data_IF_011306156922
#
_entry.id   IF_011306156922
#
_cell.length_a   1.000
_cell.length_b   1.000
_cell.length_c   1.000
_cell.angle_alpha   90.00
_cell.angle_beta   90.00
_cell.angle_gamma   90.00
#
_symmetry.space_group_name_H-M   'P 1'
#
loop_
_entity.id
_entity.type
_entity.pdbx_description
1 polymer ?
#
# COMPACT_ATOMS: atom_id res chain seq x y z
N UNK A 1 -0.21 -14.39 -15.20
CA UNK A 1 -1.44 -14.67 -16.23
C UNK A 1 -2.34 -15.50 -15.56
N UNK A 2 -1.93 -16.30 -13.73
CA UNK A 2 -2.90 -16.74 -13.12
C UNK A 2 -3.79 -15.87 -12.31
N UNK A 3 -3.10 -14.81 -12.40
CA UNK A 3 -3.58 -14.23 -11.36
C UNK A 3 -4.70 -13.55 -11.69
N UNK A 4 -4.46 -12.32 -12.97
CA UNK A 4 -5.20 -12.02 -13.90
C UNK A 4 -6.36 -12.68 -14.35
N UNK A 5 -6.34 -14.32 -14.60
CA UNK A 5 -7.64 -15.13 -14.74
C UNK A 5 -8.74 -15.26 -13.62
N UNK A 6 -8.19 -15.02 -12.85
CA UNK A 6 -8.87 -14.86 -11.58
C UNK A 6 -9.53 -13.42 -11.06
N UNK A 7 -9.57 -12.74 -11.76
CA UNK A 7 -10.08 -11.41 -11.63
C UNK A 7 -11.38 -11.74 -12.52
N UNK A 8 -12.60 -10.77 -11.50
CA UNK A 8 -13.93 -10.37 -12.38
C UNK A 8 -13.65 -9.43 -13.16
N UNK A 9 -14.90 -9.46 -13.96
CA UNK A 9 -15.09 -7.91 -14.46
C UNK A 9 -15.29 -6.76 -13.30
N UNK A 10 -15.44 -7.23 -12.61
CA UNK A 10 -16.15 -6.13 -11.02
C UNK A 10 -14.44 -5.96 -10.46
N UNK A 11 -13.55 -6.77 -10.27
CA UNK A 11 -12.18 -6.22 -10.13
C UNK A 11 -11.97 -6.90 -8.75
N UNK A 12 -12.96 -7.77 -8.50
CA UNK A 12 -12.58 -8.90 -7.39
C UNK A 12 -11.94 -10.32 -7.59
N UNK A 13 -10.85 -10.81 -6.43
CA UNK A 13 -10.41 -11.84 -7.02
C UNK A 13 -11.37 -12.99 -6.61
N UNK A 14 -12.05 -14.12 -7.75
CA UNK A 14 -12.55 -15.07 -7.15
C UNK A 14 -12.20 -16.09 -5.73
N UNK A 15 -10.98 -16.26 -6.14
CA UNK A 15 -10.72 -16.97 -4.44
C UNK A 15 -10.63 -15.99 -3.34
N UNK A 16 -10.76 -14.73 -3.23
CA UNK A 16 -10.88 -14.22 -1.70
C UNK A 16 -12.59 -13.51 -1.77
N UNK A 17 -13.13 -13.71 -2.69
CA UNK A 17 -14.77 -13.56 -2.77
C UNK A 17 -15.69 -13.87 -1.67
N UNK A 18 -15.52 -15.03 -0.93
CA UNK A 18 -16.18 -15.50 0.22
C UNK A 18 -15.61 -15.15 1.14
N UNK A 19 -14.03 -14.89 1.99
CA UNK A 19 -13.60 -14.42 2.41
C UNK A 19 -14.45 -12.89 2.63
N UNK A 20 -14.24 -12.14 1.52
CA UNK A 20 -14.72 -10.76 1.51
C UNK A 20 -16.32 -10.54 2.48
N UNK A 21 -17.04 -11.60 1.69
CA UNK A 21 -18.84 -11.88 1.83
C UNK A 21 -18.71 -12.25 3.80
N UNK A 22 -18.19 -12.82 3.77
CA UNK A 22 -17.90 -13.27 5.89
C UNK A 22 -17.21 -12.14 6.17
N UNK A 23 -16.44 -11.50 5.70
CA UNK A 23 -15.54 -9.97 6.78
C UNK A 23 -17.15 -9.36 6.66
N UNK A 24 -17.94 -9.07 5.24
CA UNK A 24 -19.08 -8.09 5.44
C UNK A 24 -20.10 -8.60 6.42
N UNK A 25 -20.80 -9.73 6.50
CA UNK A 25 -21.43 -9.76 7.56
C UNK A 25 -21.54 -10.20 8.78
N UNK A 26 -20.09 -10.13 9.56
CA UNK A 26 -19.86 -9.74 10.31
C UNK A 26 -19.25 -8.53 10.84
N UNK A 27 -19.73 -7.18 9.77
CA UNK A 27 -19.42 -6.26 9.71
C UNK A 27 -17.88 -5.71 10.47
N UNK A 28 -16.97 -6.67 9.82
CA UNK A 28 -15.45 -6.80 10.13
C UNK A 28 -14.68 -5.60 9.70
N UNK A 29 -15.04 -4.68 8.90
CA UNK A 29 -14.37 -3.88 8.17
C UNK A 29 -14.15 -2.33 9.15
N UNK A 30 -15.45 -2.58 9.89
CA UNK A 30 -15.86 -1.44 10.75
C UNK A 30 -15.21 -1.54 12.07
N UNK A 31 -14.89 -2.63 12.67
CA UNK A 31 -14.52 -3.15 13.73
C UNK A 31 -13.02 -3.02 14.40
N UNK A 32 -13.14 -1.62 14.97
CA UNK A 32 -11.57 -1.36 15.44
C UNK A 32 -10.94 -1.85 16.71
N UNK A 33 -9.46 -2.67 16.60
CA UNK A 33 -8.58 -3.19 17.38
C UNK A 33 -9.28 -4.96 18.10
N UNK A 34 -10.01 -5.16 17.05
CA UNK A 34 -10.22 -6.65 16.73
C UNK A 34 -9.18 -7.50 15.92
N UNK A 35 -9.58 -8.84 16.18
CA UNK A 35 -8.45 -10.21 15.50
C UNK A 35 -8.99 -10.08 13.87
N UNK A 36 -10.22 -9.91 13.66
CA UNK A 36 -10.58 -9.33 11.95
C UNK A 36 -9.96 -8.63 11.45
N UNK A 37 -9.09 -7.13 12.61
CA UNK A 37 -8.41 -6.29 11.18
C UNK A 37 -7.14 -6.83 11.10
N UNK A 38 -6.72 -8.01 11.47
CA UNK A 38 -4.83 -8.45 11.09
C UNK A 38 -5.69 -9.41 10.14
N UNK A 39 -6.57 -9.99 10.33
CA UNK A 39 -7.42 -11.10 9.56
C UNK A 39 -7.39 -10.30 7.74
N UNK A 40 -8.90 -9.39 7.87
CA UNK A 40 -8.38 -8.09 6.97
C UNK A 40 -7.17 -7.91 5.64
N UNK A 41 -6.39 -7.15 6.80
CA UNK A 41 -4.72 -7.17 6.61
C UNK A 41 -3.96 -7.56 5.90
N UNK A 42 -4.06 -8.91 5.88
CA UNK A 42 -3.71 -10.21 5.13
C UNK A 42 -4.31 -10.06 3.97
N UNK A 43 -5.92 -10.37 4.14
CA UNK A 43 -6.83 -10.56 2.81
C UNK A 43 -6.24 -9.01 2.14
N UNK A 44 -5.91 -8.06 2.33
CA UNK A 44 -5.40 -6.89 1.58
C UNK A 44 -4.33 -6.77 0.48
N UNK A 45 -3.84 -7.38 1.75
CA UNK A 45 -2.51 -7.76 1.30
C UNK A 45 -1.91 -8.66 0.46
N UNK A 46 -2.78 -9.66 0.01
CA UNK A 46 -3.11 -10.79 -0.49
C UNK A 46 -3.42 -10.26 -2.11
N UNK A 47 -4.74 -9.64 -1.87
CA UNK A 47 -4.93 -8.94 -3.06
C UNK A 47 -4.22 -7.99 -3.96
N UNK A 48 -3.35 -7.21 -3.16
CA UNK A 48 -2.35 -6.36 -4.10
C UNK A 48 -0.99 -6.98 -4.28
N UNK A 49 -0.48 -7.97 -3.45
CA UNK A 49 0.23 -9.01 -4.22
C UNK A 49 -0.20 -9.99 -5.13
N UNK A 50 -1.38 -9.86 -5.28
CA UNK A 50 -1.70 -10.44 -7.14
C UNK A 50 -2.18 -9.49 -7.93
N UNK A 51 -2.11 -8.28 -7.69
CA UNK A 51 -2.04 -6.68 -8.60
C UNK A 51 -0.99 -6.98 -9.02
N UNK A 52 0.32 -6.85 -7.84
CA UNK A 52 1.68 -6.74 -8.26
C UNK A 52 1.69 -7.79 -9.57
N UNK A 53 1.73 -8.64 -9.05
CA UNK A 53 2.14 -10.09 -10.13
C UNK A 53 1.48 -10.12 -11.47
N UNK A 54 0.59 -9.06 -11.09
CA UNK A 54 -0.13 -8.72 -13.01
C UNK A 54 0.61 -7.83 -13.32
N UNK A 55 0.89 -6.52 -12.49
CA UNK A 55 1.94 -5.69 -12.91
C UNK A 55 3.23 -5.87 -13.35
N UNK A 56 3.97 -6.97 -12.65
CA UNK A 56 5.11 -7.45 -12.90
C UNK A 56 5.06 -8.14 -14.30
N UNK A 57 4.41 -9.13 -14.74
CA UNK A 57 4.11 -9.86 -15.45
C UNK A 57 4.03 -8.94 -16.60
N UNK A 58 3.68 -8.16 -16.85
CA UNK A 58 3.22 -6.82 -17.71
C UNK A 58 4.81 -6.41 -18.09
N UNK A 59 5.73 -5.84 -16.88
CA UNK A 59 7.17 -5.37 -16.74
C UNK A 59 8.07 -6.62 -17.67
N UNK A 60 7.91 -7.68 -17.31
CA UNK A 60 8.45 -8.46 -18.16
C UNK A 60 8.50 -9.05 -19.85
N UNK A 61 7.08 -8.48 -20.33
CA UNK A 61 6.52 -8.35 -21.04
C UNK A 61 5.77 -9.58 -21.58
N UNK A 62 5.08 -10.85 -20.48
CA UNK A 62 4.28 -11.51 -20.64
C UNK A 62 3.17 -11.55 -20.90
N UNK A 63 2.66 -10.07 -20.34
CA UNK A 63 1.36 -9.12 -20.20
C UNK A 63 1.47 -8.16 -21.23
N UNK A 64 0.15 -8.13 -22.59
CA UNK A 64 0.12 -6.59 -23.48
C UNK A 64 -0.39 -5.64 -21.85
N UNK A 65 -0.16 -4.31 -22.29
CA UNK A 65 -0.27 -3.22 -21.24
C UNK A 65 -1.94 -3.33 -21.96
N UNK A 66 -3.01 -3.57 -22.76
CA UNK A 66 -4.01 -3.83 -22.77
C UNK A 66 -4.58 -4.95 -21.67
N UNK A 67 -4.11 -5.74 -21.82
CA UNK A 67 -4.11 -6.78 -20.80
C UNK A 67 -3.76 -6.54 -19.03
N UNK A 68 -2.64 -6.15 -18.55
CA UNK A 68 -2.25 -5.55 -17.54
C UNK A 68 -3.09 -4.72 -16.93
N UNK A 69 -3.52 -3.28 -18.35
CA UNK A 69 -4.44 -2.50 -17.23
C UNK A 69 -5.54 -2.69 -18.09
N UNK A 70 -6.44 -3.28 -18.03
CA UNK A 70 -7.36 -3.80 -18.14
C UNK A 70 -8.56 -3.34 -17.27
N UNK A 71 -9.70 -2.78 -17.42
CA UNK A 71 -10.67 -1.92 -16.89
C UNK A 71 -11.09 -2.90 -15.24
N UNK A 72 -11.23 -4.51 -15.51
CA UNK A 72 -11.43 -5.43 -13.96
C UNK A 72 -9.72 -4.94 -13.24
N UNK A 73 -8.18 -5.28 -13.49
CA UNK A 73 -7.39 -4.87 -13.01
C UNK A 73 -7.21 -3.51 -12.40
N UNK A 74 -7.70 -2.43 -13.05
CA UNK A 74 -7.53 -0.79 -12.66
C UNK A 74 -8.88 -0.85 -11.06
N UNK A 75 -9.58 -1.54 -11.14
CA UNK A 75 -10.97 -1.59 -10.74
C UNK A 75 -10.50 -2.59 -9.16
N UNK A 76 -10.00 -3.54 -9.07
CA UNK A 76 -9.48 -4.43 -8.30
C UNK A 76 -8.43 -3.15 -8.03
N UNK A 77 -7.73 -2.46 -8.31
CA UNK A 77 -7.19 -1.49 -7.11
C UNK A 77 -7.85 -0.88 -6.38
N UNK A 78 -8.52 -0.31 -7.11
CA UNK A 78 -9.95 0.81 -6.10
C UNK A 78 -10.57 -0.45 -5.21
N UNK A 79 -10.85 -1.34 -5.18
CA UNK A 79 -11.66 -2.20 -4.61
C UNK A 79 -10.73 -2.19 -3.75
N UNK A 80 -9.80 -2.91 -3.13
CA UNK A 80 -9.13 -3.39 -2.35
C UNK A 80 -8.36 -2.17 -1.79
N UNK A 81 -8.09 -1.39 -2.50
CA UNK A 81 -7.23 0.02 -2.09
C UNK A 81 -8.43 0.37 -0.89
N UNK A 82 -9.82 0.92 -1.77
CA UNK A 82 -11.06 1.27 -1.28
C UNK A 82 -11.11 0.51 0.44
N UNK A 83 -11.09 -1.01 0.31
CA UNK A 83 -11.17 -1.73 1.66
C UNK A 83 -9.91 -1.15 2.82
N UNK A 84 -8.90 -0.58 2.38
CA UNK A 84 -7.62 -0.17 2.76
C UNK A 84 -7.84 0.86 3.54
N UNK A 85 -7.95 2.01 2.40
CA UNK A 85 -8.13 3.18 3.05
C UNK A 85 -9.07 3.77 4.09
N UNK A 86 -10.75 2.78 4.27
CA UNK A 86 -11.59 3.00 4.94
C UNK A 86 -11.50 1.92 6.43
N UNK A 87 -10.85 1.61 6.48
CA UNK A 87 -10.34 0.59 7.82
C UNK A 87 -9.85 1.67 8.81
N UNK A 88 -9.94 1.35 9.82
CA UNK A 88 -9.64 2.06 11.25
C UNK A 88 -8.68 2.16 11.56
N UNK A 89 -7.85 2.90 11.64
CA UNK A 89 -6.31 3.31 12.19
C UNK A 89 -5.79 2.81 13.05
N UNK A 90 -6.12 1.23 13.82
CA UNK A 90 -5.35 1.24 15.00
C UNK A 90 -5.10 -0.22 14.91
N UNK A 91 -4.28 -0.63 15.67
CA UNK A 91 -4.32 -2.13 16.41
C UNK A 91 -3.68 -3.13 15.50
N UNK A 92 -3.76 -4.36 15.03
CA UNK A 92 -3.50 -5.50 14.35
C UNK A 92 -2.74 -5.41 13.09
N UNK A 93 -3.62 -3.59 12.42
CA UNK A 93 -3.21 -3.51 10.81
C UNK A 93 -1.86 -3.30 10.91
N UNK A 94 -1.08 -2.89 11.85
CA UNK A 94 0.04 -2.62 11.73
C UNK A 94 1.28 -3.15 10.66
N UNK A 95 1.43 -4.68 10.80
CA UNK A 95 2.49 -5.38 9.64
C UNK A 95 2.04 -5.53 7.93
N UNK A 96 0.34 -5.37 7.77
CA UNK A 96 0.14 -5.27 6.53
C UNK A 96 -0.05 -3.84 6.05
N UNK A 97 -0.46 -2.86 6.86
CA UNK A 97 -0.73 -1.60 6.45
C UNK A 97 0.46 -1.01 6.25
N UNK A 98 1.34 -1.21 7.13
CA UNK A 98 2.72 -0.24 7.43
C UNK A 98 4.11 -1.00 6.32
N UNK A 99 3.72 -2.54 5.85
CA UNK A 99 4.71 -3.01 5.05
C UNK A 99 4.27 -3.75 3.98
N UNK A 100 3.30 -4.75 3.94
CA UNK A 100 2.83 -5.21 2.47
C UNK A 100 2.32 -4.61 1.97
N UNK A 101 1.04 -3.96 2.48
CA UNK A 101 0.17 -3.74 1.50
C UNK A 101 1.04 -2.13 0.73
N UNK A 102 1.51 -1.25 1.44
CA UNK A 102 2.37 0.24 0.61
C UNK A 102 3.68 -0.81 -0.32
N UNK A 103 4.21 -1.52 0.11
CA UNK A 103 5.56 -2.41 -0.71
C UNK A 103 4.62 -2.76 -2.12
N UNK A 104 3.50 -3.83 -2.19
CA UNK A 104 3.17 -3.73 -3.40
C UNK A 104 2.48 -3.16 -3.90
N UNK A 105 1.73 -1.81 -3.48
CA UNK A 105 1.23 -0.77 -3.96
C UNK A 105 2.03 -0.03 -5.05
N UNK A 106 3.68 0.15 -4.36
CA UNK A 106 5.02 1.17 -4.76
C UNK A 106 5.18 -0.17 -6.26
N UNK A 107 5.48 -1.18 -5.81
CA UNK A 107 5.98 -1.79 -7.03
C UNK A 107 4.79 -1.96 -8.01
N UNK A 108 3.79 -2.17 -7.88
CA UNK A 108 2.81 -1.81 -8.92
C UNK A 108 2.39 -0.80 -9.25
N UNK A 109 3.19 0.15 -8.94
CA UNK A 109 3.11 1.76 -9.18
C UNK A 109 4.27 1.98 -10.40
N UNK A 110 5.16 1.26 -10.08
CA UNK A 110 6.86 1.33 -10.74
C UNK A 110 6.96 0.26 -11.92
N UNK A 111 6.08 -0.45 -11.89
CA UNK A 111 5.64 -1.55 -13.09
C UNK A 111 4.83 -0.69 -13.84
N UNK A 112 4.09 -0.21 -13.95
CA UNK A 112 2.94 1.02 -14.79
C UNK A 112 3.42 2.39 -14.64
N UNK A 113 5.02 2.59 -14.94
CA UNK A 113 5.53 3.80 -14.06
C UNK A 113 5.06 4.86 -15.43
N UNK A 114 5.63 4.24 -16.84
CA UNK A 114 5.14 5.16 -17.88
C UNK A 114 3.39 5.59 -17.96
N UNK A 115 2.70 4.93 -17.68
CA UNK A 115 0.92 5.21 -17.53
C UNK A 115 0.43 5.44 -16.20
N UNK A 116 1.48 5.34 -14.86
CA UNK A 116 1.34 6.20 -14.21
C UNK A 116 1.46 7.69 -14.54
N UNK A 117 2.99 8.10 -15.14
CA UNK A 117 3.14 9.17 -15.54
C UNK A 117 1.96 9.95 -16.62
N UNK A 118 1.32 9.54 -17.45
CA UNK A 118 1.03 9.11 -18.15
C UNK A 118 -0.80 10.04 -17.20
N UNK A 119 -1.39 9.36 -16.70
CA UNK A 119 -2.50 9.69 -15.39
C UNK A 119 -2.07 10.90 -14.80
N UNK A 120 -1.29 11.29 -14.08
CA UNK A 120 -0.85 12.12 -13.78
C UNK A 120 -0.62 13.73 -14.13
N UNK A 121 -0.24 12.82 -15.25
CA UNK A 121 -0.95 14.54 -16.43
C UNK A 121 -2.20 14.03 -17.09
N UNK A 122 -3.10 13.85 -16.38
CA UNK A 122 -4.33 13.54 -17.35
C UNK A 122 -4.51 12.78 -17.99
N UNK A 123 -4.13 12.35 -18.35
CA UNK A 123 -4.13 11.29 -19.69
C UNK A 123 -4.88 9.41 -18.98
N UNK A 124 -5.02 8.98 -20.03
CA UNK A 124 -5.36 7.73 -19.99
C UNK A 124 -6.52 7.17 -19.42
N UNK A 125 -7.67 8.46 -19.28
CA UNK A 125 -8.88 8.38 -19.11
C UNK A 125 -9.11 8.15 -17.52
N UNK A 126 -10.49 8.02 -16.54
CA UNK A 126 -10.35 8.66 -15.02
C UNK A 126 -10.39 7.23 -14.68
N UNK A 127 -10.58 6.38 -14.72
CA UNK A 127 -10.40 4.91 -14.34
C UNK A 127 -8.50 4.73 -13.77
N UNK A 128 -8.38 5.03 -14.48
CA UNK A 128 -6.39 4.62 -14.77
C UNK A 128 -6.02 5.90 -13.91
N UNK A 129 -6.58 7.22 -13.80
CA UNK A 129 -6.23 8.56 -12.87
C UNK A 129 -6.76 7.83 -11.44
N UNK A 130 -8.00 7.72 -10.90
CA UNK A 130 -7.87 7.20 -10.15
C UNK A 130 -7.92 5.73 -9.22
N UNK A 131 -6.98 4.94 -10.30
CA UNK A 131 -5.92 4.27 -9.93
C UNK A 131 -5.04 4.32 -9.25
N UNK A 132 -4.21 5.16 -10.03
CA UNK A 132 -3.01 5.58 -9.78
C UNK A 132 -2.79 6.52 -8.52
N UNK A 133 -3.91 7.65 -7.96
CA UNK A 133 -4.41 8.22 -6.93
C UNK A 133 -4.18 7.00 -5.75
N UNK A 134 -5.13 6.01 -6.17
CA UNK A 134 -5.31 5.52 -5.08
C UNK A 134 -4.54 4.35 -4.85
N UNK A 135 -3.36 4.09 -5.26
CA UNK A 135 -1.97 3.57 -5.92
C UNK A 135 -1.32 4.58 -4.50
N UNK A 136 -0.77 5.36 -4.65
CA UNK A 136 -0.20 6.58 -4.31
C UNK A 136 -0.53 6.89 -2.92
N UNK A 137 -1.82 6.76 -2.64
CA UNK A 137 -2.92 7.23 -1.16
C UNK A 137 -2.66 5.62 -0.30
N UNK A 138 -2.57 4.75 -0.76
CA UNK A 138 -2.24 3.18 -0.58
C UNK A 138 -0.72 3.67 0.31
N UNK A 139 0.14 3.83 -0.64
CA UNK A 139 1.85 3.60 -0.21
C UNK A 139 1.84 4.91 0.48
N UNK A 140 1.36 5.94 0.86
CA UNK A 140 1.36 6.91 1.69
C UNK A 140 0.85 6.78 2.65
N UNK A 141 -0.62 6.24 3.00
CA UNK A 141 -1.38 6.11 4.29
C UNK A 141 -0.34 5.86 5.45
N UNK A 142 0.04 4.69 5.46
CA UNK A 142 1.43 4.08 6.55
C UNK A 142 1.94 5.35 7.47
N UNK A 143 2.03 6.35 6.31
CA UNK A 143 3.17 7.86 7.07
C UNK A 143 2.43 8.43 7.21
N UNK A 144 1.38 8.58 6.86
CA UNK A 144 0.34 9.55 7.02
C UNK A 144 -0.83 9.84 8.34
N UNK A 145 -1.34 8.20 8.20
CA UNK A 145 -2.28 8.37 8.95
C UNK A 145 -2.05 8.24 10.60
N UNK A 146 -2.81 9.06 11.67
CA UNK A 146 -2.49 8.72 12.94
C UNK A 146 -2.69 7.22 13.79
N UNK A 147 -1.21 6.25 13.98
CA UNK A 147 -1.32 5.08 14.05
C UNK A 147 -1.30 4.99 15.71
N UNK A 148 -2.18 4.80 16.47
CA UNK A 148 -2.11 4.19 17.56
C UNK A 148 -1.42 5.11 18.65
N UNK A 149 -2.16 6.30 18.88
CA UNK A 149 -1.46 7.53 19.69
C UNK A 149 -0.27 8.37 19.41
N UNK A 150 0.13 8.14 18.28
CA UNK A 150 1.57 8.61 17.34
C UNK A 150 0.95 9.69 17.30
N UNK A 151 1.80 10.76 17.88
CA UNK A 151 1.46 12.25 17.14
C UNK A 151 1.62 12.18 15.73
N UNK A 152 0.42 12.52 15.02
CA UNK A 152 0.91 13.07 13.64
C UNK A 152 -0.31 14.15 13.61
N UNK A 153 0.57 15.58 11.80
CA UNK A 153 -0.53 16.46 11.80
C UNK A 153 -1.34 15.88 10.68
N UNK A 154 -1.67 15.23 10.42
CA UNK A 154 -1.74 14.85 9.39
C UNK A 154 -1.44 14.55 8.07
N UNK A 155 -0.31 15.07 8.29
CA UNK A 155 0.65 15.03 7.23
C UNK A 155 1.69 13.49 7.02
N UNK A 156 3.18 14.01 7.25
CA UNK A 156 3.88 12.91 7.08
C UNK A 156 4.03 12.06 8.10
N UNK A 157 4.21 11.48 9.02
CA UNK A 157 4.33 10.52 10.45
C UNK A 157 5.93 11.46 11.18
N UNK A 158 5.63 11.67 12.22
CA UNK A 158 6.30 12.15 13.09
C UNK A 158 7.65 11.49 13.40
N UNK A 159 9.32 11.67 13.32
CA UNK A 159 10.05 10.58 14.02
C UNK A 159 9.92 10.18 15.54
N UNK A 160 9.09 10.99 15.96
CA UNK A 160 9.06 10.46 17.58
C UNK A 160 8.45 8.96 17.13
N UNK A 161 7.80 8.55 16.65
CA UNK A 161 7.31 7.54 16.64
C UNK A 161 7.89 6.59 16.21
N UNK A 162 9.21 6.84 15.83
CA UNK A 162 10.04 5.82 15.52
C UNK A 162 11.17 5.24 16.85
N UNK A 163 11.01 6.40 17.39
CA UNK A 163 11.94 6.52 18.61
C UNK A 163 11.45 5.31 19.84
N UNK A 164 9.99 5.56 19.93
CA UNK A 164 9.24 5.03 20.98
C UNK A 164 9.23 3.43 20.76
N UNK A 165 9.62 2.73 19.18
CA UNK A 165 9.34 1.52 18.87
C UNK A 165 10.90 0.77 19.07
N UNK A 166 11.70 1.34 19.34
CA UNK A 166 13.15 0.63 19.53
C UNK A 166 13.81 -0.63 19.07
N UNK A 167 12.48 -1.72 19.62
CA UNK A 167 12.26 -2.92 19.93
C UNK A 167 12.02 -3.44 18.50
N UNK A 168 11.22 -2.64 17.99
CA UNK A 168 10.74 -2.98 16.42
C UNK A 168 11.74 -2.63 15.56
N UNK A 169 13.32 -2.54 15.48
CA UNK A 169 14.27 -2.60 14.61
C UNK A 169 13.75 -3.18 13.39
N UNK A 170 13.37 -4.65 13.33
CA UNK A 170 13.32 -5.05 12.29
C UNK A 170 12.62 -4.67 11.01
N UNK A 171 11.09 -4.54 12.05
CA UNK A 171 9.87 -4.05 11.25
C UNK A 171 10.19 -2.42 10.68
N UNK A 172 11.05 -1.73 11.77
CA UNK A 172 11.18 -0.48 11.03
C UNK A 172 12.29 -0.37 9.46
N UNK A 173 12.96 -1.06 9.32
CA UNK A 173 14.05 -1.81 8.54
C UNK A 173 13.26 -1.77 7.61
N UNK A 174 12.23 -2.48 7.37
CA UNK A 174 10.84 -3.03 6.29
C UNK A 174 10.15 -1.68 5.83
N UNK A 175 9.93 -1.21 7.17
CA UNK A 175 9.62 0.14 6.82
C UNK A 175 9.74 0.71 6.11
N UNK A 176 11.27 1.38 6.13
CA UNK A 176 12.32 2.07 5.02
C UNK A 176 12.12 2.10 3.83
N UNK A 177 12.13 0.40 3.40
CA UNK A 177 12.57 -0.35 2.27
C UNK A 177 11.22 0.52 1.25
N UNK A 178 10.00 1.00 1.78
CA UNK A 178 8.95 1.24 1.24
C UNK A 178 8.46 2.69 1.16
N UNK A 179 9.88 3.54 2.25
CA UNK A 179 9.10 4.77 2.13
C UNK A 179 10.21 5.85 1.43
N UNK A 180 11.53 5.20 0.49
CA UNK A 180 12.05 6.06 -0.56
C UNK A 180 11.64 6.09 -2.35
N UNK A 181 10.88 4.25 -2.11
CA UNK A 181 9.89 4.38 -3.41
C UNK A 181 8.98 5.45 -3.14
N UNK A 182 8.26 5.63 -2.19
CA UNK A 182 7.16 6.38 -1.97
C UNK A 182 7.18 7.98 -2.21
N UNK A 183 9.09 8.27 -1.63
CA UNK A 183 9.20 9.61 -1.70
C UNK A 183 8.94 10.09 -3.37
N UNK A 184 9.89 8.82 -4.15
CA UNK A 184 9.84 8.74 -5.76
C UNK A 184 8.52 9.18 -6.52
N UNK A 185 7.62 8.14 -5.73
CA UNK A 185 6.00 8.34 -6.64
C UNK A 185 5.81 9.55 -6.40
N UNK A 186 5.65 10.50 -5.50
CA UNK A 186 5.32 11.83 -5.16
C UNK A 186 6.10 13.28 -5.96
N UNK A 187 7.10 12.98 -6.22
CA UNK A 187 8.08 13.97 -7.10
C UNK A 187 8.23 15.35 -6.62
N UNK A 188 7.37 15.07 -5.46
CA UNK A 188 7.66 16.58 -4.99
C UNK A 188 8.91 17.22 -3.54
N UNK A 189 10.12 18.05 -4.28
CA UNK A 189 11.09 18.27 -3.62
C UNK A 189 10.92 18.15 -2.04
N UNK A 190 9.80 18.96 -1.11
CA UNK A 190 9.64 19.16 0.10
C UNK A 190 9.20 17.75 0.72
N UNK A 191 8.61 16.99 -0.60
CA UNK A 191 7.93 15.80 0.34
C UNK A 191 9.28 14.43 -0.02
N UNK A 192 9.86 15.06 -0.74
CA UNK A 192 11.53 13.75 -0.56
C UNK A 192 11.97 14.22 -0.01
N UNK A 193 12.47 15.36 0.22
CA UNK A 193 13.39 15.69 1.30
C UNK A 193 13.30 15.12 2.74
N UNK A 194 12.02 15.54 3.51
CA UNK A 194 10.87 15.01 4.41
C UNK A 194 11.60 13.92 4.46
N UNK A 195 10.77 12.75 3.81
CA UNK A 195 11.01 11.44 3.86
C UNK A 195 11.99 10.87 3.68
N UNK A 196 13.07 11.93 2.80
CA UNK A 196 14.59 10.96 3.12
C UNK A 196 14.96 11.39 4.57
N UNK A 197 15.16 12.53 4.80
CA UNK A 197 15.39 12.34 6.33
C UNK A 197 14.73 11.74 7.80
N UNK A 198 13.38 11.35 7.27
CA UNK A 198 12.44 10.46 8.06
C UNK A 198 13.77 9.00 8.06
N UNK A 199 13.93 8.33 6.44
CA UNK A 199 14.71 7.49 6.83
C UNK A 199 16.30 7.42 7.11
N UNK A 200 16.90 8.45 7.09
CA UNK A 200 17.97 8.29 7.17
C UNK A 200 18.10 8.49 9.40
N UNK A 201 17.17 8.98 9.84
CA UNK A 201 17.34 9.34 11.27
C UNK A 201 16.83 7.71 11.49
N UNK A 202 15.52 6.95 10.67
CA UNK A 202 15.41 6.00 10.89
C UNK A 202 16.56 4.58 11.24
N UNK A 203 17.60 4.75 9.77
CA UNK A 203 18.71 3.79 9.68
C UNK A 203 19.73 4.02 10.66
N UNK A 204 19.77 5.19 10.90
CA UNK A 204 21.18 5.59 12.20
C UNK A 204 20.26 4.85 13.55
N UNK A 205 18.85 5.11 13.86
CA UNK A 205 18.22 4.45 15.31
C UNK A 205 18.50 2.90 15.07
N UNK A 206 18.01 2.84 14.21
CA UNK A 206 18.23 0.80 13.93
C UNK A 206 20.35 0.54 14.20
N UNK A 207 20.90 1.38 13.75
CA UNK A 207 22.19 0.89 13.83
C UNK A 207 22.66 1.20 15.30
N UNK A 208 22.02 2.00 16.16
CA UNK A 208 22.59 2.19 17.49
C UNK A 208 22.07 1.08 18.75
N UNK A 209 21.25 0.48 17.99
CA UNK A 209 20.24 -0.48 18.85
C UNK A 209 20.64 -1.73 18.32
N UNK A 210 21.68 -2.33 17.85
CA UNK A 210 22.20 -3.52 17.39
C UNK A 210 23.69 -3.44 17.76
N UNK A 211 24.51 -2.48 19.01
CA UNK A 211 25.60 -2.41 19.24
C UNK A 211 25.41 -2.27 20.94
N UNK A 212 24.29 -2.13 21.39
CA UNK A 212 23.51 -2.35 22.94
C UNK A 212 23.22 -3.50 23.73
#
# INVERSE_FOLDING_TARGET
>A
QECLAQLTADGIFSGLREQEEQFRKENAFQKPYSNPQAEIGLFVADAFNRIWKVADAYRKGELTEEQALSGKVLKAILHYGGIEAGRPNDGPRFHASCFAIPTAAVNTYFCYLKQMDDAEGGKGGTLLQEACDMLKTIALQAWTQPLRHDETDGNVVSISRFRNHVWWVGGNALAYRSLLPVAAMYRSIPMIDLLAEVCQRGISMTSQTTYS
#
